data_IF_065704575108
#
_entry.id   IF_065704575108
#
_cell.length_a   1.000
_cell.length_b   1.000
_cell.length_c   1.000
_cell.angle_alpha   90.00
_cell.angle_beta   90.00
_cell.angle_gamma   90.00
#
_symmetry.space_group_name_H-M   'P 1'
#
loop_
_entity.id
_entity.type
_entity.pdbx_description
1 polymer ?
#
# COMPACT_ATOMS: atom_id res chain seq x y z
N UNK A 1 16.59 -49.85 27.66
CA UNK A 1 16.05 -48.75 28.06
C UNK A 1 15.43 -48.41 26.45
N UNK A 2 14.25 -48.30 26.69
CA UNK A 2 13.66 -47.28 25.75
C UNK A 2 14.43 -46.16 25.54
N UNK A 3 14.40 -45.68 24.38
CA UNK A 3 15.48 -44.69 23.72
C UNK A 3 14.43 -43.58 23.92
N UNK A 4 14.37 -42.87 25.15
CA UNK A 4 13.91 -41.47 25.33
C UNK A 4 14.52 -40.44 24.09
N UNK A 5 13.33 -40.20 23.63
CA UNK A 5 13.56 -39.25 22.23
C UNK A 5 13.68 -38.09 23.05
N UNK A 6 14.72 -37.16 22.86
CA UNK A 6 15.01 -35.51 23.38
C UNK A 6 13.92 -34.74 22.72
N UNK A 7 13.87 -35.01 21.94
CA UNK A 7 12.55 -34.90 20.51
C UNK A 7 11.22 -33.94 20.82
N UNK A 8 10.86 -35.28 22.13
CA UNK A 8 9.38 -34.87 22.65
C UNK A 8 9.99 -34.11 23.70
N UNK A 9 10.91 -33.50 24.43
CA UNK A 9 11.09 -32.80 25.18
C UNK A 9 11.97 -31.32 24.42
N UNK A 10 11.60 -31.39 23.51
CA UNK A 10 12.43 -30.14 22.96
C UNK A 10 11.19 -28.79 22.82
N UNK A 11 10.30 -29.14 22.94
CA UNK A 11 9.50 -27.79 22.67
C UNK A 11 9.49 -27.26 24.53
N UNK A 12 9.73 -27.99 25.24
CA UNK A 12 9.85 -27.14 26.85
C UNK A 12 11.27 -27.05 26.88
N UNK A 13 12.35 -27.17 25.72
CA UNK A 13 13.83 -26.95 26.18
C UNK A 13 13.81 -25.88 25.34
N UNK A 14 13.52 -25.06 24.19
CA UNK A 14 13.55 -24.42 22.99
C UNK A 14 13.94 -23.18 23.56
N UNK A 15 13.23 -22.32 24.73
CA UNK A 15 13.16 -21.33 25.08
C UNK A 15 14.20 -21.19 25.95
N UNK A 16 14.80 -22.20 26.73
CA UNK A 16 15.84 -21.61 27.30
C UNK A 16 17.24 -21.94 26.52
N UNK A 17 17.05 -22.96 25.42
CA UNK A 17 18.20 -23.11 24.46
C UNK A 17 18.55 -21.70 23.68
N UNK A 18 17.24 -21.28 22.94
CA UNK A 18 17.75 -20.24 22.30
C UNK A 18 18.35 -18.43 23.54
N UNK A 19 17.70 -18.62 24.57
CA UNK A 19 18.37 -17.62 25.22
C UNK A 19 19.78 -17.97 26.01
N UNK A 20 20.18 -19.49 25.97
CA UNK A 20 21.38 -19.24 25.75
C UNK A 20 22.62 -18.79 24.81
N UNK A 21 21.88 -19.11 23.52
CA UNK A 21 22.28 -18.45 22.12
C UNK A 21 22.95 -16.62 23.01
N UNK A 22 22.28 -16.23 23.83
CA UNK A 22 22.81 -15.12 24.26
C UNK A 22 23.70 -14.28 25.41
N UNK A 23 24.23 -16.16 25.58
CA UNK A 23 25.21 -16.01 26.56
C UNK A 23 26.50 -15.03 26.58
N UNK A 24 27.06 -14.33 27.73
CA UNK A 24 27.91 -13.46 27.13
C UNK A 24 29.74 -14.72 26.86
N UNK A 25 29.38 -15.82 26.88
CA UNK A 25 30.63 -16.65 26.59
C UNK A 25 30.62 -17.37 25.34
N UNK A 26 31.59 -16.82 24.21
CA UNK A 26 31.09 -17.59 22.81
C UNK A 26 30.95 -18.89 22.29
N UNK A 27 32.22 -19.60 23.06
CA UNK A 27 31.90 -21.03 23.48
C UNK A 27 30.78 -21.85 23.53
N UNK A 28 30.09 -21.32 24.64
CA UNK A 28 28.59 -21.91 25.13
C UNK A 28 27.72 -21.16 23.91
N UNK A 29 28.01 -20.33 23.47
CA UNK A 29 26.97 -19.70 22.10
C UNK A 29 27.27 -20.32 21.07
N UNK A 30 28.22 -20.70 20.76
CA UNK A 30 28.74 -21.73 19.64
C UNK A 30 28.15 -23.53 19.73
N UNK A 31 28.44 -23.81 20.90
CA UNK A 31 28.43 -25.19 20.90
C UNK A 31 26.42 -25.11 21.06
N UNK A 32 25.84 -24.24 21.47
CA UNK A 32 24.15 -24.11 21.50
C UNK A 32 23.97 -23.98 19.87
N UNK A 33 24.30 -23.74 19.55
CA UNK A 33 23.93 -23.07 17.96
C UNK A 33 24.28 -24.47 17.51
N UNK A 34 25.56 -25.34 17.48
CA UNK A 34 25.82 -26.31 16.73
C UNK A 34 24.32 -27.34 17.12
N UNK A 35 23.90 -27.88 18.32
CA UNK A 35 23.30 -28.22 19.07
C UNK A 35 21.77 -28.42 18.16
N UNK A 36 21.28 -26.80 18.33
CA UNK A 36 20.26 -26.56 17.73
C UNK A 36 20.28 -26.42 16.25
N UNK A 37 21.13 -26.76 15.53
CA UNK A 37 21.22 -27.09 13.93
C UNK A 37 20.88 -28.47 14.09
N UNK A 38 21.48 -29.25 15.01
CA UNK A 38 21.25 -31.13 14.73
C UNK A 38 20.34 -31.16 15.04
N UNK A 39 19.40 -30.43 16.21
CA UNK A 39 18.12 -30.54 16.33
C UNK A 39 17.31 -30.35 15.23
N UNK A 40 16.92 -29.19 14.72
CA UNK A 40 16.58 -28.61 13.32
C UNK A 40 16.76 -29.95 12.32
N UNK A 41 17.80 -30.14 11.97
CA UNK A 41 18.03 -31.47 10.82
C UNK A 41 17.00 -32.61 11.36
N UNK A 42 16.94 -33.15 12.73
CA UNK A 42 16.31 -34.30 12.55
C UNK A 42 14.73 -34.30 12.75
N UNK A 43 14.43 -32.97 13.09
CA UNK A 43 13.09 -32.90 13.32
C UNK A 43 12.48 -32.27 11.46
N UNK A 44 13.51 -31.91 10.74
CA UNK A 44 13.13 -31.53 9.31
C UNK A 44 13.20 -33.32 8.57
N UNK A 45 13.68 -33.93 8.85
CA UNK A 45 13.76 -35.52 8.84
C UNK A 45 12.42 -36.66 9.27
N UNK A 46 11.94 -35.80 10.53
CA UNK A 46 10.46 -36.45 11.03
C UNK A 46 9.52 -35.71 11.80
N UNK A 47 9.02 -34.93 10.95
CA UNK A 47 8.30 -33.73 11.54
C UNK A 47 7.27 -34.36 12.52
N UNK A 48 6.58 -35.16 12.04
CA UNK A 48 5.57 -35.99 13.24
C UNK A 48 5.98 -36.19 14.49
N UNK A 49 7.55 -36.01 14.80
CA UNK A 49 7.66 -36.38 15.84
C UNK A 49 7.26 -35.43 17.09
N UNK A 50 7.37 -34.00 16.64
CA UNK A 50 7.61 -32.94 17.67
C UNK A 50 6.71 -31.91 17.58
N UNK A 51 5.92 -31.44 18.46
CA UNK A 51 4.88 -30.25 18.65
C UNK A 51 5.30 -29.11 18.22
N UNK A 52 4.87 -29.02 16.65
CA UNK A 52 5.67 -27.85 16.07
C UNK A 52 4.64 -26.05 16.45
N UNK A 53 3.61 -26.14 16.33
CA UNK A 53 2.88 -25.12 16.69
C UNK A 53 3.17 -24.81 18.00
N UNK A 54 3.80 -25.36 19.45
CA UNK A 54 4.45 -24.89 20.65
C UNK A 54 5.67 -24.27 20.25
N UNK A 55 6.41 -25.10 19.36
CA UNK A 55 7.85 -24.64 19.30
C UNK A 55 7.70 -23.15 18.16
N UNK A 56 6.77 -22.93 17.11
CA UNK A 56 6.44 -21.70 16.81
C UNK A 56 6.18 -20.12 17.61
N UNK A 57 5.43 -20.86 18.70
CA UNK A 57 5.40 -19.78 19.43
C UNK A 57 6.78 -19.12 20.22
N UNK A 58 6.87 -19.90 20.54
CA UNK A 58 8.57 -20.12 21.68
C UNK A 58 9.61 -19.38 20.35
N UNK A 59 9.65 -19.58 19.33
CA UNK A 59 10.48 -19.26 18.15
C UNK A 59 9.88 -17.49 17.77
N UNK A 60 8.56 -17.36 18.02
CA UNK A 60 7.94 -15.72 17.41
C UNK A 60 8.39 -14.88 18.49
N UNK A 61 8.04 -15.34 19.98
CA UNK A 61 9.09 -14.82 21.11
C UNK A 61 10.01 -14.27 21.28
N UNK A 62 10.69 -15.03 21.02
CA UNK A 62 12.10 -14.90 21.17
C UNK A 62 12.68 -14.40 19.60
N UNK A 63 12.47 -14.36 18.72
CA UNK A 63 12.41 -13.76 17.48
C UNK A 63 11.74 -11.99 17.70
N UNK A 64 11.27 -12.03 17.94
CA UNK A 64 10.54 -10.70 18.25
C UNK A 64 11.26 -9.85 19.30
N UNK A 65 11.86 -10.68 20.68
CA UNK A 65 12.70 -10.14 22.01
C UNK A 65 14.16 -9.78 21.03
N UNK A 66 14.82 -10.68 20.22
CA UNK A 66 16.11 -10.26 19.95
C UNK A 66 15.82 -9.56 18.63
N UNK A 67 14.82 -9.13 17.99
CA UNK A 67 14.81 -8.23 17.19
C UNK A 67 14.62 -6.49 17.76
N UNK A 68 13.97 -6.45 18.53
CA UNK A 68 13.85 -5.35 19.96
C UNK A 68 15.05 -5.31 20.03
N UNK A 69 16.33 -5.70 20.56
CA UNK A 69 17.29 -6.24 21.19
C UNK A 69 17.96 -5.55 19.85
N UNK A 70 18.32 -5.77 18.97
CA UNK A 70 19.29 -5.70 17.87
C UNK A 70 19.05 -4.19 17.26
N UNK A 71 17.77 -3.76 16.96
CA UNK A 71 17.14 -2.64 16.98
C UNK A 71 17.71 -1.60 18.13
N UNK A 72 17.58 -1.64 19.24
CA UNK A 72 18.38 -0.81 20.44
C UNK A 72 20.13 -0.54 20.10
N UNK A 73 20.37 -1.55 19.52
CA UNK A 73 21.82 -1.50 19.41
C UNK A 73 22.32 -0.55 18.08
N UNK A 74 21.50 -0.85 17.55
CA UNK A 74 21.75 0.30 15.76
C UNK A 74 21.17 1.67 16.38
N UNK A 75 20.41 2.07 17.39
CA UNK A 75 20.12 3.86 17.09
C UNK A 75 20.96 3.89 18.31
N UNK A 76 21.81 3.15 19.26
CA UNK A 76 22.79 3.59 19.60
C UNK A 76 24.24 3.70 19.37
N UNK A 77 24.22 3.16 18.53
CA UNK A 77 25.21 3.08 17.72
C UNK A 77 25.42 4.63 16.12
N UNK A 78 24.87 5.40 16.55
CA UNK A 78 24.63 6.70 15.90
C UNK A 78 25.48 7.58 17.35
N UNK A 79 26.46 8.01 17.09
CA UNK A 79 27.15 8.46 17.87
C UNK A 79 26.35 10.06 18.44
N UNK A 80 26.07 10.32 19.76
CA UNK A 80 26.15 11.57 20.00
C UNK A 80 27.46 12.26 20.19
N UNK A 81 27.67 13.67 19.18
CA UNK A 81 28.87 14.44 19.51
C UNK A 81 29.97 14.35 20.64
N UNK A 82 30.90 13.80 20.08
CA UNK A 82 31.99 13.49 20.72
C UNK A 82 33.25 14.42 20.14
N UNK A 83 33.66 14.93 20.85
CA UNK A 83 35.22 16.31 20.73
C UNK A 83 35.93 15.69 20.25
N UNK A 84 36.60 16.74 18.64
CA UNK A 84 37.72 16.39 17.80
C UNK A 84 38.70 16.38 18.60
N UNK A 85 39.41 14.88 19.09
CA UNK A 85 40.91 15.13 19.26
C UNK A 85 41.62 13.89 19.11
N UNK A 86 42.81 13.33 17.76
CA UNK A 86 43.16 12.80 18.02
C UNK A 86 43.15 11.30 17.59
N UNK A 87 43.49 10.95 16.24
CA UNK A 87 44.50 9.55 15.73
C UNK A 87 44.06 8.17 15.79
N UNK A 88 44.31 7.74 14.48
CA UNK A 88 44.24 6.87 13.29
C UNK A 88 43.05 5.33 13.68
N UNK A 89 42.87 5.09 12.42
CA UNK A 89 42.52 4.05 12.32
C UNK A 89 40.59 3.46 13.35
N UNK A 90 39.78 3.93 12.22
CA UNK A 90 38.08 3.73 12.36
C UNK A 90 37.86 2.52 11.54
N UNK A 91 38.41 1.48 11.52
CA UNK A 91 37.64 0.53 10.58
C UNK A 91 36.35 0.49 10.70
N UNK A 92 35.71 0.16 9.67
CA UNK A 92 33.96 0.14 9.65
C UNK A 92 33.54 -0.59 10.38
N UNK A 93 32.24 -0.29 10.59
CA UNK A 93 31.53 -0.67 12.05
C UNK A 93 30.89 -2.64 11.90
N UNK A 94 31.40 -2.88 10.56
CA UNK A 94 30.89 -4.07 9.56
C UNK A 94 30.90 -5.18 10.52
N UNK A 95 31.29 -5.27 11.64
CA UNK A 95 31.61 -6.98 11.96
C UNK A 95 31.02 -7.22 13.65
N UNK A 96 30.61 -5.90 14.23
CA UNK A 96 29.94 -5.86 15.63
C UNK A 96 28.48 -6.22 15.66
N UNK A 97 27.89 -6.04 15.13
CA UNK A 97 26.48 -6.28 14.84
C UNK A 97 26.41 -7.78 14.47
N UNK A 98 26.67 -8.16 13.30
CA UNK A 98 26.29 -9.49 13.17
C UNK A 98 27.35 -10.82 14.04
N UNK A 99 28.13 -10.48 14.77
CA UNK A 99 28.55 -11.31 15.53
C UNK A 99 27.66 -10.99 17.28
N UNK A 100 26.84 -10.34 17.23
CA UNK A 100 25.65 -9.76 18.34
C UNK A 100 25.24 -11.40 18.93
N UNK A 101 25.66 -11.56 20.15
CA UNK A 101 24.46 -12.61 20.88
C UNK A 101 23.15 -12.68 19.96
N UNK A 102 22.25 -11.50 20.49
CA UNK A 102 21.13 -11.06 20.25
C UNK A 102 20.72 -11.24 18.47
N UNK A 103 21.63 -10.81 17.65
CA UNK A 103 21.80 -11.28 16.01
C UNK A 103 22.07 -12.40 15.83
N UNK A 104 22.50 -13.90 17.10
CA UNK A 104 22.93 -14.83 16.81
C UNK A 104 21.33 -15.77 17.30
N UNK A 105 21.05 -15.17 18.10
CA UNK A 105 19.55 -15.89 18.40
C UNK A 105 18.18 -15.56 17.18
N UNK A 106 18.62 -14.09 16.95
CA UNK A 106 17.30 -13.60 16.00
C UNK A 106 17.30 -14.56 14.81
N UNK A 107 18.84 -14.13 14.18
CA UNK A 107 18.85 -15.65 13.08
C UNK A 107 18.76 -16.93 13.37
N UNK A 108 19.00 -17.52 14.56
CA UNK A 108 18.63 -18.80 14.43
C UNK A 108 17.33 -19.19 14.73
N UNK A 109 16.41 -17.96 15.53
CA UNK A 109 14.82 -18.13 15.28
C UNK A 109 14.00 -18.19 14.40
N UNK A 110 14.47 -17.17 13.18
CA UNK A 110 14.29 -17.12 11.97
C UNK A 110 14.53 -18.35 10.76
N UNK A 111 15.68 -19.00 11.08
CA UNK A 111 16.11 -20.36 10.45
C UNK A 111 15.16 -21.61 10.43
N UNK A 112 14.79 -21.53 12.21
CA UNK A 112 13.85 -22.37 12.26
C UNK A 112 12.75 -22.18 11.56
N UNK A 113 11.95 -20.84 12.20
CA UNK A 113 10.48 -20.31 11.62
C UNK A 113 10.71 -20.46 9.82
N UNK A 114 11.95 -20.47 9.26
CA UNK A 114 11.60 -20.27 7.72
C UNK A 114 11.33 -22.07 7.18
N UNK A 115 11.89 -23.42 8.32
CA UNK A 115 12.12 -24.83 8.15
C UNK A 115 10.67 -25.38 8.45
N UNK A 116 10.25 -24.71 9.46
CA UNK A 116 8.70 -24.35 10.11
C UNK A 116 7.37 -24.53 8.78
N UNK A 117 7.96 -23.39 7.68
CA UNK A 117 7.34 -22.78 6.83
C UNK A 117 7.45 -22.92 5.72
N UNK A 118 8.47 -23.60 5.54
CA UNK A 118 8.76 -25.05 4.53
C UNK A 118 8.40 -26.15 4.21
N UNK A 119 8.05 -26.61 5.79
CA UNK A 119 7.57 -28.39 6.34
C UNK A 119 6.44 -28.21 5.27
N UNK A 120 5.57 -26.96 6.39
CA UNK A 120 4.32 -27.20 7.14
C UNK A 120 3.48 -25.90 6.77
N UNK A 121 3.62 -25.04 5.93
CA UNK A 121 3.14 -23.76 5.85
C UNK A 121 1.31 -23.61 5.76
N UNK A 122 0.68 -24.64 5.34
CA UNK A 122 -0.63 -24.45 5.10
C UNK A 122 -0.88 -24.93 6.60
N UNK A 123 -0.58 -25.89 7.51
CA UNK A 123 -1.06 -26.02 8.93
C UNK A 123 -0.51 -24.66 9.95
N UNK A 124 0.28 -23.43 9.76
CA UNK A 124 0.56 -22.90 9.70
C UNK A 124 -0.62 -21.04 9.39
N UNK A 125 -0.96 -21.27 8.50
CA UNK A 125 -2.20 -20.48 8.49
C UNK A 125 -2.84 -19.76 9.56
N UNK A 126 -3.36 -20.22 10.61
CA UNK A 126 -3.54 -20.20 11.99
C UNK A 126 -2.71 -18.94 12.50
N UNK A 127 -1.33 -19.07 12.36
CA UNK A 127 -0.40 -18.32 13.29
C UNK A 127 0.47 -17.27 12.10
N UNK A 128 -0.22 -17.36 10.68
CA UNK A 128 0.47 -16.31 9.84
C UNK A 128 0.45 -14.63 10.61
N UNK A 129 -0.07 -13.87 11.37
CA UNK A 129 -0.24 -13.04 11.82
C UNK A 129 0.58 -12.81 12.51
N UNK A 130 1.04 -13.81 13.77
CA UNK A 130 1.91 -14.44 14.63
C UNK A 130 3.33 -14.33 14.12
N UNK A 131 3.39 -15.01 13.08
CA UNK A 131 4.81 -15.02 12.40
C UNK A 131 5.31 -13.57 11.48
N UNK A 132 4.37 -12.88 11.31
CA UNK A 132 4.60 -11.64 10.66
C UNK A 132 5.03 -10.68 11.34
N UNK A 133 4.73 -10.55 12.75
CA UNK A 133 5.28 -9.46 13.65
C UNK A 133 6.25 -9.94 14.03
N UNK A 134 6.75 -11.31 13.88
CA UNK A 134 7.88 -11.43 14.19
C UNK A 134 9.18 -11.21 13.40
N UNK A 135 8.77 -11.70 12.15
CA UNK A 135 9.53 -11.42 10.57
C UNK A 135 9.55 -10.40 10.24
N UNK A 136 8.54 -8.86 9.83
CA UNK A 136 8.37 -8.43 9.03
C UNK A 136 9.42 -7.27 9.45
N UNK A 137 9.59 -7.04 10.96
CA UNK A 137 10.67 -6.04 12.01
C UNK A 137 11.80 -6.69 11.32
N UNK A 138 12.24 -7.31 10.99
CA UNK A 138 13.53 -8.07 10.53
C UNK A 138 14.44 -7.73 9.23
N UNK A 139 12.98 -7.11 8.05
CA UNK A 139 13.34 -6.41 6.95
C UNK A 139 13.82 -5.10 7.34
N UNK A 140 15.13 -4.84 7.41
CA UNK A 140 16.17 -3.60 7.64
C UNK A 140 16.35 -3.41 6.42
N UNK A 141 16.70 -1.99 6.10
CA UNK A 141 17.00 -1.72 4.94
C UNK A 141 18.63 -1.30 4.52
N UNK A 142 19.26 -1.76 5.74
CA UNK A 142 20.46 -1.87 5.80
C UNK A 142 20.99 -3.25 5.53
N UNK A 143 21.72 -3.30 4.59
CA UNK A 143 22.62 -3.96 3.44
C UNK A 143 23.87 -4.31 3.88
N UNK A 144 24.63 -3.95 5.00
CA UNK A 144 26.08 -4.58 5.68
C UNK A 144 25.36 -5.89 6.67
N UNK A 145 24.29 -5.79 7.10
CA UNK A 145 23.90 -7.12 7.42
C UNK A 145 22.72 -8.01 7.01
N UNK A 146 22.59 -8.86 5.89
CA UNK A 146 22.00 -9.06 5.33
C UNK A 146 21.47 -10.52 6.32
N UNK A 147 21.85 -11.11 6.88
CA UNK A 147 21.91 -12.92 7.78
C UNK A 147 20.55 -13.05 8.38
N UNK A 148 19.65 -12.02 8.93
CA UNK A 148 18.30 -12.04 9.30
C UNK A 148 17.44 -11.32 7.73
N UNK A 149 17.66 -10.70 7.20
CA UNK A 149 16.98 -9.83 5.79
C UNK A 149 16.33 -11.16 4.87
N UNK A 150 17.61 -11.63 4.57
CA UNK A 150 17.37 -13.02 3.86
C UNK A 150 16.10 -13.94 3.63
N UNK A 151 16.61 -14.23 4.91
CA UNK A 151 15.20 -15.64 6.07
C UNK A 151 14.00 -15.17 6.42
N UNK A 152 14.15 -13.60 6.52
CA UNK A 152 12.60 -13.11 6.69
C UNK A 152 12.01 -12.95 5.13
N UNK A 153 12.62 -11.99 4.33
CA UNK A 153 12.13 -12.36 2.91
C UNK A 153 11.62 -13.36 2.38
N UNK A 154 12.81 -14.79 2.50
CA UNK A 154 12.07 -15.89 2.24
C UNK A 154 10.94 -16.65 3.44
N UNK A 155 10.50 -16.27 4.13
CA UNK A 155 9.62 -16.22 4.87
C UNK A 155 8.05 -16.23 4.94
N UNK A 156 8.16 -14.58 3.97
CA UNK A 156 7.50 -13.53 3.90
C UNK A 156 6.97 -13.94 2.18
N UNK A 157 7.55 -14.02 1.26
CA UNK A 157 7.04 -15.10 0.23
C UNK A 157 6.52 -16.32 0.52
N UNK A 158 7.44 -17.13 1.16
CA UNK A 158 6.42 -18.71 1.37
C UNK A 158 5.10 -18.20 1.99
N UNK A 159 4.69 -17.71 3.44
CA UNK A 159 4.11 -17.59 3.44
C UNK A 159 2.89 -16.75 2.53
N UNK A 160 3.30 -16.13 1.86
CA UNK A 160 2.41 -14.88 0.96
C UNK A 160 1.94 -16.55 -0.27
N UNK A 161 3.06 -16.85 -0.96
CA UNK A 161 1.90 -18.07 -1.19
C UNK A 161 1.54 -19.24 -0.97
N UNK A 162 1.68 -19.51 0.42
CA UNK A 162 0.61 -20.59 1.19
C UNK A 162 -0.40 -19.77 1.47
N UNK A 163 -0.79 -18.72 1.83
CA UNK A 163 -2.05 -17.99 1.68
C UNK A 163 -2.75 -17.81 0.49
N UNK A 164 -2.49 -17.50 -0.67
CA UNK A 164 -2.66 -17.82 -2.18
C UNK A 164 -3.20 -18.98 -2.44
N UNK A 165 -2.46 -19.94 -2.17
CA UNK A 165 -2.47 -21.96 -2.81
C UNK A 165 -3.98 -22.02 -1.49
N UNK A 166 -3.99 -21.74 -0.86
CA UNK A 166 -4.93 -22.20 0.96
C UNK A 166 -6.22 -21.94 0.21
N UNK A 167 -6.25 -20.72 -0.68
CA UNK A 167 -7.91 -20.41 -1.78
C UNK A 167 -7.99 -21.09 -3.24
N UNK A 168 -7.18 -21.21 -3.08
CA UNK A 168 -7.09 -22.17 -5.26
C UNK A 168 -7.40 -23.50 -4.27
N UNK A 169 -7.66 -24.02 -3.26
CA UNK A 169 -7.43 -25.58 -2.90
C UNK A 169 -9.16 -25.26 -2.41
N UNK A 170 -10.00 -24.07 -2.02
CA UNK A 170 -11.40 -24.33 -1.88
C UNK A 170 -12.09 -23.99 -3.22
N UNK A 171 -12.02 -24.89 -4.30
CA UNK A 171 -13.06 -24.74 -5.20
C UNK A 171 -14.43 -24.81 -4.94
N UNK A 172 -15.42 -23.25 -5.31
CA UNK A 172 -16.68 -23.45 -5.85
C UNK A 172 -17.20 -25.04 -4.81
N UNK A 173 -17.93 -24.18 -3.70
CA UNK A 173 -19.36 -24.76 -3.17
C UNK A 173 -20.88 -24.26 -4.24
N UNK A 174 -20.80 -24.85 -5.25
CA UNK A 174 -22.04 -24.27 -6.29
C UNK A 174 -22.29 -26.04 -6.68
N UNK A 175 -24.25 -26.01 -6.04
CA UNK A 175 -24.43 -27.38 -6.66
C UNK A 175 -24.46 -28.33 -6.55
N UNK A 176 -24.70 -29.16 -5.59
CA UNK A 176 -25.72 -30.53 -5.20
C UNK A 176 -26.80 -30.20 -3.80
N UNK A 177 -28.15 -30.18 -4.13
CA UNK A 177 -29.07 -30.84 -3.09
C UNK A 177 -29.27 -31.85 -2.72
N UNK A 178 -28.79 -32.60 -1.55
CA UNK A 178 -29.56 -33.48 -1.42
C UNK A 178 -29.79 -33.69 0.31
N UNK A 179 -30.84 -33.33 0.99
CA UNK A 179 -31.02 -33.41 2.35
C UNK A 179 -30.83 -35.08 3.31
N UNK A 180 -29.83 -35.24 3.74
CA UNK A 180 -29.82 -36.61 4.84
C UNK A 180 -29.10 -35.56 6.30
N UNK A 181 -30.12 -35.95 7.16
CA UNK A 181 -29.98 -35.61 8.71
C UNK A 181 -28.68 -36.17 9.57
N UNK A 182 -28.05 -35.27 10.03
CA UNK A 182 -26.94 -35.79 11.29
C UNK A 182 -27.21 -36.46 12.09
N UNK A 183 -25.68 -37.19 12.00
CA UNK A 183 -24.98 -37.96 12.55
C UNK A 183 -24.02 -37.43 13.34
N UNK A 184 -23.89 -37.16 14.77
CA UNK A 184 -22.89 -36.66 15.75
C UNK A 184 -21.78 -37.50 15.70
N UNK A 185 -20.91 -36.67 14.96
CA UNK A 185 -19.24 -37.53 15.55
C UNK A 185 -18.48 -36.08 15.65
N UNK A 186 -18.44 -36.05 16.81
CA UNK A 186 -17.11 -34.81 16.92
C UNK A 186 -15.96 -35.10 16.70
N UNK A 187 -15.08 -34.73 15.77
CA UNK A 187 -13.77 -34.99 15.69
C UNK A 187 -13.58 -33.18 15.02
N UNK A 188 -12.46 -32.72 16.25
CA UNK A 188 -12.09 -31.42 16.49
C UNK A 188 -10.96 -31.45 14.99
N UNK A 189 -10.83 -31.82 13.89
CA UNK A 189 -10.27 -30.70 12.40
C UNK A 189 -10.19 -30.02 12.72
N UNK A 190 -9.33 -29.40 13.38
CA UNK A 190 -8.61 -28.38 13.83
C UNK A 190 -7.94 -27.40 12.31
N UNK A 191 -8.18 -27.96 10.55
CA UNK A 191 -7.61 -26.64 10.16
C UNK A 191 -7.96 -25.35 10.02
N UNK A 192 -7.13 -24.47 10.88
CA UNK A 192 -7.81 -23.50 11.53
C UNK A 192 -7.74 -23.01 10.43
N UNK A 193 -8.67 -21.82 10.03
CA UNK A 193 -8.52 -20.82 9.08
C UNK A 193 -7.54 -19.40 9.25
N UNK A 194 -7.20 -18.60 8.30
CA UNK A 194 -6.53 -17.71 8.47
C UNK A 194 -6.74 -16.96 9.22
N UNK A 195 -6.85 -16.10 10.15
CA UNK A 195 -7.19 -14.73 10.97
C UNK A 195 -6.78 -13.48 10.02
N UNK A 196 -7.68 -13.26 8.87
CA UNK A 196 -7.26 -12.24 8.43
C UNK A 196 -7.43 -10.70 8.93
N UNK A 197 -8.69 -10.47 9.95
CA UNK A 197 -8.69 -8.94 10.85
C UNK A 197 -7.32 -9.24 11.80
N UNK A 198 -6.30 -10.47 12.05
CA UNK A 198 -5.36 -10.51 13.05
C UNK A 198 -3.78 -9.86 11.78
N UNK A 199 -3.96 -10.35 10.92
CA UNK A 199 -3.10 -10.14 9.65
C UNK A 199 -3.34 -8.46 9.40
N UNK A 200 -4.47 -8.46 9.20
CA UNK A 200 -4.86 -6.75 8.80
C UNK A 200 -3.83 -5.57 9.86
N UNK A 201 -4.33 -5.94 11.49
CA UNK A 201 -3.58 -5.30 12.27
C UNK A 201 -2.42 -5.39 12.52
N UNK A 202 -1.79 -6.81 12.32
CA UNK A 202 -0.29 -6.82 12.21
C UNK A 202 0.59 -5.56 10.88
N UNK A 203 -0.18 -5.79 9.83
CA UNK A 203 0.00 -4.83 8.62
C UNK A 203 0.32 -3.77 9.05
N UNK A 204 -0.88 -3.08 9.30
CA UNK A 204 -0.90 -1.71 9.47
C UNK A 204 0.09 -1.20 10.68
N UNK A 205 0.42 -1.85 11.55
CA UNK A 205 1.34 -1.90 12.20
C UNK A 205 3.19 -1.14 11.82
N UNK A 206 2.67 -2.15 10.52
CA UNK A 206 4.57 -2.43 9.97
C UNK A 206 4.35 -1.23 9.00
N UNK A 207 3.04 -0.19 8.84
CA UNK A 207 3.21 0.66 8.12
C UNK A 207 3.93 1.87 8.78
N UNK A 208 3.83 1.94 10.20
CA UNK A 208 4.84 2.85 11.08
C UNK A 208 6.28 2.52 11.19
N UNK A 209 6.50 1.21 10.58
CA UNK A 209 7.99 1.09 10.83
C UNK A 209 9.74 1.97 10.06
N UNK A 210 10.17 2.02 10.19
CA UNK A 210 11.96 2.69 10.01
C UNK A 210 11.69 2.96 8.56
N UNK A 211 12.13 1.17 8.32
CA UNK A 211 12.57 0.87 7.43
C UNK A 211 11.64 0.70 6.33
N UNK A 212 12.34 1.42 5.11
CA UNK A 212 11.33 1.13 3.65
C UNK A 212 11.00 -0.16 3.20
N UNK A 213 11.48 -1.25 3.48
CA UNK A 213 11.72 -2.81 2.66
C UNK A 213 10.42 -3.16 4.04
N UNK A 214 10.17 -3.08 5.33
CA UNK A 214 8.82 -3.79 6.05
C UNK A 214 7.53 -2.82 5.65
N UNK A 215 7.77 -1.49 5.47
CA UNK A 215 6.42 -0.90 4.81
C UNK A 215 5.99 -1.31 3.46
N UNK A 216 6.62 -1.26 2.80
CA UNK A 216 6.40 -1.92 1.06
C UNK A 216 6.13 -3.22 1.69
N UNK A 217 6.71 -4.34 2.49
CA UNK A 217 6.10 -5.58 2.63
C UNK A 217 4.49 -5.47 3.02
N UNK A 218 4.42 -5.07 4.31
CA UNK A 218 3.08 -4.96 4.75
C UNK A 218 2.37 -3.95 3.42
N UNK A 219 2.78 -3.30 2.94
CA UNK A 219 1.58 -3.03 1.90
C UNK A 219 1.24 -3.90 0.43
N UNK A 220 2.33 -4.86 0.36
CA UNK A 220 1.90 -6.04 -0.17
C UNK A 220 1.18 -7.19 0.29
N UNK A 221 1.08 -7.37 1.55
CA UNK A 221 0.29 -7.75 2.34
C UNK A 221 -1.04 -7.61 2.25
N UNK A 222 -1.31 -6.87 2.37
CA UNK A 222 -2.55 -6.03 1.94
C UNK A 222 -3.40 -6.20 0.17
N UNK A 223 -2.21 -5.82 -0.10
CA UNK A 223 -2.45 -6.17 -1.47
C UNK A 223 -2.84 -8.08 -2.09
N UNK A 224 -2.16 -8.77 -1.38
CA UNK A 224 -2.18 -10.50 -1.06
C UNK A 224 -3.52 -10.94 -0.83
N UNK A 225 -4.03 -9.89 0.31
CA UNK A 225 -5.67 -10.21 1.00
C UNK A 225 -6.39 -9.58 0.12
N UNK A 226 -6.75 -8.66 -0.43
CA UNK A 226 -7.22 -8.39 -1.26
C UNK A 226 -7.92 -9.21 -2.27
N UNK A 227 -6.74 -10.15 -3.00
CA UNK A 227 -7.29 -10.93 -3.88
C UNK A 227 -7.38 -12.40 -3.41
N UNK A 228 -7.41 -12.70 -2.02
CA UNK A 228 -7.70 -13.80 -1.46
C UNK A 228 -8.58 -13.74 -0.68
N UNK A 229 -9.12 -12.51 0.05
CA UNK A 229 -10.27 -12.44 1.19
C UNK A 229 -10.29 -10.34 0.90
N UNK A 230 -11.35 -10.54 -0.24
CA UNK A 230 -11.68 -8.88 -0.33
C UNK A 230 -12.58 -8.81 0.45
N UNK A 231 -13.57 -8.83 0.83
CA UNK A 231 -14.30 -8.56 1.41
C UNK A 231 -13.83 -8.03 2.67
N UNK A 232 -13.43 -8.86 3.28
CA UNK A 232 -12.55 -8.70 4.78
C UNK A 232 -12.12 -7.30 4.92
N UNK A 233 -11.33 -7.02 3.49
CA UNK A 233 -10.41 -6.21 3.58
C UNK A 233 -11.49 -4.34 2.99
N UNK A 234 -11.98 -5.01 2.58
CA UNK A 234 -12.94 -3.87 2.36
C UNK A 234 -13.97 -3.21 3.53
N UNK A 235 -14.70 -4.43 4.32
CA UNK A 235 -14.78 -4.12 5.75
C UNK A 235 -14.28 -3.26 6.59
N UNK A 236 -12.71 -3.27 6.43
CA UNK A 236 -12.01 -2.93 7.08
C UNK A 236 -11.32 -1.23 6.68
N UNK A 237 -11.97 -1.35 5.02
CA UNK A 237 -11.73 0.09 4.42
C UNK A 237 -11.77 1.23 5.67
N UNK A 238 -12.41 1.49 6.82
CA UNK A 238 -12.13 2.39 7.51
C UNK A 238 -11.09 2.97 8.20
N UNK A 239 -10.05 2.09 8.47
CA UNK A 239 -8.81 1.92 9.06
C UNK A 239 -7.62 1.78 7.76
N UNK A 240 -7.91 1.46 6.63
CA UNK A 240 -6.95 0.87 5.56
C UNK A 240 -6.96 2.62 4.81
N UNK A 241 -7.94 3.18 4.47
CA UNK A 241 -7.78 4.36 3.44
C UNK A 241 -7.02 5.63 4.17
N UNK A 242 -8.05 5.91 5.47
CA UNK A 242 -6.48 6.66 6.24
C UNK A 242 -4.81 6.99 5.86
N UNK A 243 -4.89 5.41 6.32
CA UNK A 243 -3.46 4.61 5.96
C UNK A 243 -2.57 4.83 4.77
N UNK A 244 -3.83 4.40 3.85
CA UNK A 244 -3.26 4.45 2.23
C UNK A 244 -2.96 6.17 1.81
N UNK A 245 -3.71 7.36 1.99
CA UNK A 245 -3.51 8.63 2.29
C UNK A 245 -2.17 9.04 2.87
N UNK A 246 -2.42 8.98 4.16
CA UNK A 246 -0.72 9.13 5.02
C UNK A 246 0.33 9.07 4.35
N UNK A 247 0.26 7.35 3.31
CA UNK A 247 1.49 7.11 2.80
C UNK A 247 1.86 8.19 1.50
N UNK A 248 0.70 8.89 0.78
CA UNK A 248 0.83 9.96 -0.29
C UNK A 248 2.03 10.80 -0.31
N UNK A 249 2.22 10.96 1.50
CA UNK A 249 2.96 11.91 2.03
C UNK A 249 4.16 11.24 3.00
N UNK A 250 4.63 9.93 2.68
CA UNK A 250 6.14 8.78 2.70
C UNK A 250 6.93 9.65 1.97
N UNK A 251 8.63 9.57 2.91
CA UNK A 251 9.88 10.50 2.27
C UNK A 251 10.03 9.49 1.04
N UNK A 252 9.76 7.85 1.19
CA UNK A 252 10.50 7.21 0.18
C UNK A 252 9.50 7.29 -1.15
N UNK A 253 10.03 7.34 -2.48
CA UNK A 253 8.53 7.25 -3.38
C UNK A 253 8.25 6.23 -3.93
N UNK A 254 9.04 4.99 -3.89
CA UNK A 254 8.36 3.50 -4.02
C UNK A 254 7.27 3.50 -2.89
N UNK A 255 7.45 3.82 -1.46
CA UNK A 255 6.56 3.75 -0.87
C UNK A 255 4.88 4.07 -1.13
N UNK A 256 5.19 5.35 -1.67
CA UNK A 256 4.63 6.36 -2.37
C UNK A 256 3.42 5.60 -3.46
N UNK A 257 4.48 5.29 -4.57
CA UNK A 257 3.64 3.99 -5.55
C UNK A 257 3.33 3.02 -5.40
N UNK A 258 3.64 2.21 -4.55
CA UNK A 258 3.08 0.85 -3.82
C UNK A 258 1.47 1.29 -3.05
N UNK A 259 1.53 2.51 -2.29
CA UNK A 259 0.36 3.03 -2.01
C UNK A 259 -0.65 2.95 -3.04
N UNK A 260 0.08 4.02 -4.08
CA UNK A 260 -1.17 4.04 -5.45
C UNK A 260 -1.22 2.93 -6.33
N UNK A 261 -0.37 2.12 -6.36
CA UNK A 261 -0.90 0.82 -7.02
C UNK A 261 -1.67 0.02 -6.19
N UNK A 262 -1.75 -0.08 -5.15
CA UNK A 262 -2.62 -0.57 -3.98
C UNK A 262 -4.43 -0.21 -3.93
N UNK A 263 -3.88 1.33 -4.13
CA UNK A 263 -5.10 1.81 -4.55
C UNK A 263 -5.79 1.28 -5.57
N UNK A 264 -5.31 1.35 -6.76
CA UNK A 264 -5.58 0.94 -7.95
C UNK A 264 -5.96 -0.12 -8.11
N UNK A 265 -5.76 -0.71 -7.62
CA UNK A 265 -5.78 -2.82 -7.04
C UNK A 265 -7.58 -2.56 -6.67
N UNK A 266 -7.27 -2.15 -5.29
CA UNK A 266 -8.71 -1.82 -4.65
C UNK A 266 -9.90 -1.19 -5.42
N UNK A 267 -9.53 -0.47 -6.37
CA UNK A 267 -10.26 0.74 -7.58
C UNK A 267 -10.74 -0.44 -8.06
N UNK A 268 -10.40 -1.08 -8.79
CA UNK A 268 -10.64 -2.27 -9.60
C UNK A 268 -11.10 -3.78 -9.29
N UNK A 269 -11.06 -4.11 -7.95
CA UNK A 269 -11.39 -5.31 -7.63
C UNK A 269 -12.90 -4.87 -7.93
N UNK A 270 -13.91 -6.24 -8.00
CA UNK A 270 -14.93 -6.04 -7.87
C UNK A 270 -15.66 -5.86 -6.96
N UNK A 271 -15.58 -5.95 -5.81
CA UNK A 271 -16.06 -6.37 -4.11
C UNK A 271 -15.79 -4.64 -4.02
N UNK A 272 -15.37 -3.25 -4.52
CA UNK A 272 -15.35 -2.23 -4.61
C UNK A 272 -17.16 -1.69 -5.18
N UNK A 273 -17.48 -2.32 -6.07
CA UNK A 273 -18.35 -1.98 -6.50
C UNK A 273 -20.07 -1.80 -5.13
N UNK A 274 -19.58 -3.05 -4.19
CA UNK A 274 -20.29 -2.90 -2.87
C UNK A 274 -19.81 -2.02 -1.76
N UNK A 275 -19.15 -1.41 -1.88
CA UNK A 275 -18.42 -0.49 -1.11
C UNK A 275 -19.65 0.53 -0.64
N UNK A 276 -20.65 0.61 0.45
CA UNK A 276 -21.34 1.49 0.88
C UNK A 276 -21.04 2.22 1.86
N UNK A 277 -19.41 2.36 2.74
CA UNK A 277 -18.62 3.39 3.64
C UNK A 277 -19.51 3.65 4.37
N UNK A 278 -20.74 2.49 5.23
CA UNK A 278 -21.29 2.46 6.41
C UNK A 278 -20.38 2.21 7.99
N UNK A 279 -19.37 2.89 8.47
CA UNK A 279 -18.57 2.92 9.52
C UNK A 279 -19.44 2.23 10.76
N UNK A 280 -18.84 0.78 11.61
CA UNK A 280 -19.66 0.32 12.71
C UNK A 280 -19.44 1.70 13.93
N UNK A 281 -20.84 2.10 13.96
CA UNK A 281 -21.34 3.26 15.19
C UNK A 281 -20.37 3.68 16.42
N UNK A 282 -19.01 2.50 16.46
CA UNK A 282 -18.03 2.88 17.80
C UNK A 282 -16.03 3.25 17.20
N UNK A 283 -16.27 4.41 17.40
CA UNK A 283 -15.11 5.22 17.59
C UNK A 283 -15.25 7.03 17.17
N UNK A 284 -15.29 7.34 17.65
CA UNK A 284 -15.35 9.18 18.10
C UNK A 284 -14.55 9.69 16.65
N UNK A 285 -15.28 9.91 15.53
CA UNK A 285 -14.50 10.46 14.60
C UNK A 285 -14.40 12.31 14.79
N UNK A 286 -13.27 12.66 14.77
CA UNK A 286 -12.90 14.10 14.72
C UNK A 286 -13.11 14.80 13.62
N UNK A 287 -13.80 14.32 12.32
CA UNK A 287 -14.05 15.08 11.71
C UNK A 287 -16.10 15.95 10.99
N UNK A 288 -15.74 16.78 10.69
CA UNK A 288 -17.60 17.22 10.46
C UNK A 288 -18.04 16.56 8.99
N UNK A 289 -19.56 16.34 8.90
CA UNK A 289 -20.00 16.01 8.53
C UNK A 289 -20.07 15.54 6.90
N UNK A 290 -19.22 14.91 6.25
CA UNK A 290 -18.74 14.33 5.06
C UNK A 290 -19.67 13.83 3.93
N UNK A 291 -19.68 14.04 3.14
CA UNK A 291 -21.21 13.56 2.06
C UNK A 291 -20.56 11.72 2.36
N UNK A 292 -22.07 11.00 2.87
CA UNK A 292 -22.15 10.07 3.25
C UNK A 292 -22.20 8.82 2.22
N UNK A 293 -20.91 7.72 1.81
CA UNK A 293 -20.59 7.01 1.07
C UNK A 293 -22.13 6.05 0.07
N UNK A 294 -23.00 6.21 0.52
CA UNK A 294 -24.10 6.42 0.18
C UNK A 294 -24.56 7.10 -0.90
N UNK A 295 -24.20 8.72 -0.83
CA UNK A 295 -24.10 9.85 -1.34
C UNK A 295 -23.70 9.95 -2.64
N UNK A 296 -22.11 9.62 -2.47
CA UNK A 296 -21.09 9.36 -3.11
C UNK A 296 -21.59 8.03 -4.36
N UNK A 297 -21.66 6.88 -4.08
CA UNK A 297 -22.17 5.73 -4.87
C UNK A 297 -23.34 6.55 -5.82
N UNK A 298 -24.69 7.33 -5.14
CA UNK A 298 -25.53 7.72 -5.41
C UNK A 298 -24.84 8.89 -6.94
N UNK A 299 -24.00 9.40 -6.30
CA UNK A 299 -23.45 10.38 -7.51
C UNK A 299 -22.77 9.63 -8.87
N UNK A 300 -21.91 8.64 -8.22
CA UNK A 300 -21.26 7.80 -9.47
C UNK A 300 -22.07 7.04 -9.99
N UNK A 301 -23.44 6.92 -9.31
CA UNK A 301 -24.51 6.15 -10.58
C UNK A 301 -25.26 6.46 -11.23
N UNK A 302 -25.64 7.99 -10.74
CA UNK A 302 -26.21 8.69 -11.62
C UNK A 302 -25.50 9.47 -13.11
N UNK A 303 -23.79 9.34 -12.51
CA UNK A 303 -23.24 9.35 -13.68
C UNK A 303 -22.91 8.22 -14.44
N UNK A 304 -24.06 8.47 -15.74
CA UNK A 304 -23.75 7.32 -16.93
C UNK A 304 -22.70 6.11 -16.44
N UNK A 305 -22.93 4.88 -15.55
CA UNK A 305 -22.27 3.78 -15.49
C UNK A 305 -21.32 3.35 -17.40
N UNK A 306 -21.29 3.65 -18.56
CA UNK A 306 -20.92 3.52 -19.49
C UNK A 306 -19.82 4.75 -20.02
N UNK A 307 -19.44 5.71 -19.30
CA UNK A 307 -18.34 6.91 -19.49
C UNK A 307 -17.26 6.24 -19.09
N UNK A 308 -16.96 5.61 -17.95
CA UNK A 308 -16.15 5.30 -17.17
C UNK A 308 -15.85 4.03 -15.90
N UNK A 309 -15.05 2.95 -16.03
CA UNK A 309 -14.58 1.80 -14.82
C UNK A 309 -14.47 3.10 -13.85
N UNK A 310 -15.79 3.59 -13.11
CA UNK A 310 -15.90 4.01 -11.63
C UNK A 310 -16.95 3.81 -10.71
N UNK A 311 -16.49 3.63 -9.70
CA UNK A 311 -17.43 3.28 -8.04
C UNK A 311 -17.25 4.53 -7.34
N UNK A 312 -18.10 3.77 -6.13
CA UNK A 312 -18.02 4.68 -5.02
C UNK A 312 -16.67 4.78 -4.19
N UNK A 313 -15.79 3.63 -3.72
CA UNK A 313 -14.68 3.63 -3.37
C UNK A 313 -13.66 4.37 -3.55
N UNK A 314 -13.81 4.30 -5.54
CA UNK A 314 -12.51 5.06 -6.17
C UNK A 314 -12.94 6.73 -6.06
N UNK A 315 -14.27 7.15 -5.75
CA UNK A 315 -14.79 8.90 -5.53
C UNK A 315 -14.12 8.96 -4.49
N UNK A 316 -14.36 7.74 -3.44
CA UNK A 316 -14.13 8.74 -1.85
C UNK A 316 -12.87 8.67 -1.76
N UNK A 317 -12.11 7.96 -2.35
CA UNK A 317 -10.60 8.23 -2.35
C UNK A 317 -10.23 9.39 -2.41
N UNK A 318 -10.41 9.74 -4.18
CA UNK A 318 -10.24 10.64 -4.56
C UNK A 318 -10.49 11.90 -4.32
N UNK A 319 -12.03 11.88 -3.32
CA UNK A 319 -12.30 12.95 -2.62
C UNK A 319 -11.56 13.02 -1.55
N UNK A 320 -11.05 12.29 -0.62
CA UNK A 320 -9.89 13.01 0.28
C UNK A 320 -9.09 12.99 0.41
N UNK A 321 -8.66 12.19 -0.97
CA UNK A 321 -6.90 12.93 -1.62
C UNK A 321 -7.29 14.53 -1.79
N UNK A 322 -8.29 15.13 -2.65
CA UNK A 322 -8.91 16.42 -3.04
C UNK A 322 -8.29 17.04 -1.79
N UNK A 323 -9.13 17.31 -0.95
CA UNK A 323 -8.88 17.70 0.64
C UNK A 323 -7.46 17.37 1.01
N UNK A 324 -6.80 16.65 0.97
CA UNK A 324 -5.65 16.23 1.20
C UNK A 324 -4.60 17.17 0.93
N UNK A 325 -4.45 17.15 -0.17
CA UNK A 325 -3.81 17.90 -1.29
C UNK A 325 -4.04 19.86 -0.76
N UNK A 326 -5.80 20.09 -1.09
CA UNK A 326 -5.81 21.32 0.02
C UNK A 326 -5.36 21.42 0.91
N UNK A 327 -5.33 20.89 1.99
CA UNK A 327 -5.25 21.03 3.29
C UNK A 327 -3.51 21.60 3.37
N UNK A 328 -3.07 20.10 2.48
CA UNK A 328 -1.47 20.37 2.64
C UNK A 328 -0.96 21.06 1.58
N UNK A 329 -0.27 22.60 1.47
CA UNK A 329 0.15 22.99 0.22
C UNK A 329 1.46 22.75 -0.15
N UNK A 330 2.22 22.27 0.81
CA UNK A 330 3.24 21.69 0.34
C UNK A 330 3.41 20.26 -0.36
N UNK A 331 3.10 19.51 0.08
CA UNK A 331 2.58 18.37 -0.51
C UNK A 331 1.99 18.17 -2.16
N UNK A 332 1.29 19.48 -2.54
CA UNK A 332 0.38 19.78 -3.61
C UNK A 332 1.10 20.61 -4.46
N UNK A 333 2.41 21.03 -4.05
CA UNK A 333 3.40 21.65 -5.09
C UNK A 333 4.82 20.50 -5.42
N UNK A 334 4.82 19.72 -4.68
CA UNK A 334 5.94 18.86 -4.29
C UNK A 334 5.88 17.48 -4.76
N UNK A 335 4.46 17.28 -4.40
CA UNK A 335 4.13 15.69 -4.72
C UNK A 335 2.89 15.87 -5.60
N UNK A 336 1.89 16.66 -5.83
CA UNK A 336 0.92 16.59 -6.59
C UNK A 336 0.59 16.50 -7.57
N UNK A 337 1.96 16.51 -8.56
CA UNK A 337 2.03 15.95 -9.91
C UNK A 337 2.18 14.67 -9.72
N UNK A 338 3.41 14.05 -9.25
CA UNK A 338 3.49 12.55 -8.85
C UNK A 338 2.45 11.68 -8.82
N UNK A 339 1.67 11.90 -7.88
CA UNK A 339 0.62 11.38 -7.00
C UNK A 339 -0.67 11.47 -8.48
N UNK A 340 -1.39 12.37 -8.93
CA UNK A 340 -2.07 12.59 -10.09
C UNK A 340 -1.18 11.71 -11.39
N UNK A 341 -0.12 12.04 -11.84
CA UNK A 341 0.36 10.97 -12.98
C UNK A 341 0.41 9.32 -12.76
N UNK A 342 0.84 9.49 -11.42
CA UNK A 342 0.79 7.66 -10.50
C UNK A 342 -0.31 7.08 -10.88
N UNK A 343 -1.62 7.91 -10.17
CA UNK A 343 -3.14 7.55 -10.50
C UNK A 343 -3.42 7.40 -11.38
N UNK A 344 -2.93 8.00 -12.51
CA UNK A 344 -3.76 7.94 -13.54
C UNK A 344 -3.06 7.28 -15.05
N UNK A 345 -1.92 6.75 -14.16
CA UNK A 345 -1.66 5.46 -14.66
C UNK A 345 -1.89 3.88 -14.19
N UNK A 346 -2.31 3.77 -12.73
CA UNK A 346 -2.89 3.08 -11.81
C UNK A 346 -4.33 3.13 -11.81
N UNK A 347 -5.37 4.17 -12.21
CA UNK A 347 -6.86 3.95 -12.57
C UNK A 347 -7.11 4.07 -14.08
N UNK A 348 -6.24 4.89 -14.57
CA UNK A 348 -6.54 5.43 -16.22
C UNK A 348 -6.70 6.71 -16.12
N UNK A 349 -6.36 7.35 -16.55
CA UNK A 349 -6.51 8.87 -16.65
C UNK A 349 -7.59 9.09 -17.06
N UNK A 350 -8.46 8.94 -17.99
CA UNK A 350 -9.96 8.91 -18.33
C UNK A 350 -10.75 9.09 -17.23
N UNK A 351 -10.64 7.99 -16.27
CA UNK A 351 -11.12 7.73 -14.84
C UNK A 351 -11.09 8.87 -13.54
N UNK A 352 -9.39 9.38 -13.78
CA UNK A 352 -8.95 10.23 -12.59
C UNK A 352 -9.75 11.55 -12.91
N UNK A 353 -9.70 11.97 -14.38
CA UNK A 353 -10.00 12.94 -14.53
C UNK A 353 -11.47 12.93 -14.51
N UNK A 354 -12.29 12.32 -14.96
CA UNK A 354 -14.02 12.36 -14.27
C UNK A 354 -14.41 12.71 -13.56
N UNK A 355 -13.53 11.45 -12.44
CA UNK A 355 -14.18 11.43 -11.13
C UNK A 355 -13.74 12.88 -10.35
N UNK A 356 -12.48 13.41 -10.78
CA UNK A 356 -11.91 14.98 -10.17
C UNK A 356 -12.80 15.67 -10.76
N UNK A 357 -13.07 15.83 -11.94
CA UNK A 357 -14.37 16.85 -12.30
C UNK A 357 -15.93 16.32 -11.51
N UNK A 358 -15.95 15.15 -11.11
CA UNK A 358 -17.32 15.28 -10.59
C UNK A 358 -17.23 15.53 -8.84
N UNK A 359 -15.97 15.77 -8.24
CA UNK A 359 -15.53 16.03 -7.02
C UNK A 359 -15.83 17.73 -7.00
N UNK A 360 -15.20 18.32 -7.86
CA UNK A 360 -14.68 19.65 -8.51
C UNK A 360 -16.27 20.27 -8.96
N UNK A 361 -16.85 19.94 -9.39
CA UNK A 361 -17.96 19.90 -9.70
C UNK A 361 -19.30 20.31 -8.41
N UNK A 362 -19.54 19.12 -7.98
CA UNK A 362 -20.15 18.83 -6.85
C UNK A 362 -19.94 18.80 -5.31
N UNK A 363 -18.98 18.56 -4.73
CA UNK A 363 -18.62 18.84 -3.49
C UNK A 363 -17.49 19.38 -3.26
N UNK A 364 -16.82 20.51 -4.15
CA UNK A 364 -16.03 21.25 -3.63
C UNK A 364 -16.22 23.11 -4.13
N UNK A 365 -16.02 23.72 -2.65
CA UNK A 365 -16.22 25.41 -2.51
C UNK A 365 -15.57 25.56 -3.82
N UNK A 366 -16.22 26.97 -4.19
CA UNK A 366 -15.22 27.72 -5.64
C UNK A 366 -14.06 27.60 -5.87
N UNK A 367 -13.31 28.12 -4.29
CA UNK A 367 -12.08 28.45 -3.97
C UNK A 367 -11.10 27.10 -4.30
N UNK A 368 -11.79 26.00 -4.05
CA UNK A 368 -10.85 24.92 -3.90
C UNK A 368 -10.98 24.29 -5.04
N UNK A 369 -12.16 24.60 -5.55
CA UNK A 369 -12.22 23.96 -6.93
C UNK A 369 -11.49 24.87 -8.02
N UNK A 370 -11.01 26.18 -8.10
CA UNK A 370 -10.29 26.50 -8.61
C UNK A 370 -8.54 25.81 -8.69
N UNK A 371 -8.14 25.87 -7.34
CA UNK A 371 -6.84 25.29 -7.24
C UNK A 371 -6.61 23.73 -7.82
N UNK A 372 -8.41 22.70 -7.32
CA UNK A 372 -7.68 21.55 -7.94
C UNK A 372 -8.10 20.88 -9.33
N UNK A 373 -8.21 22.44 -9.78
CA UNK A 373 -8.41 22.39 -12.08
C UNK A 373 -7.25 23.14 -12.14
N UNK A 374 -6.67 24.27 -11.55
CA UNK A 374 -5.27 24.34 -11.66
C UNK A 374 -4.31 23.51 -11.82
N UNK A 375 -4.21 22.71 -10.68
CA UNK A 375 -3.78 21.52 -10.57
C UNK A 375 -3.26 20.73 -11.97
N UNK A 376 -4.89 19.91 -12.21
CA UNK A 376 -5.05 19.23 -13.16
C UNK A 376 -4.81 19.63 -14.70
N UNK A 377 -5.37 20.65 -14.49
CA UNK A 377 -4.97 21.39 -16.23
C UNK A 377 -3.01 21.35 -16.05
N UNK A 378 -3.03 21.81 -15.24
CA UNK A 378 -0.87 21.81 -15.71
C UNK A 378 -0.42 20.94 -15.88
N UNK A 379 -1.14 19.46 -15.13
CA UNK A 379 -0.78 18.13 -15.58
C UNK A 379 -1.51 17.79 -16.28
N UNK A 380 -2.32 17.73 -16.89
CA UNK A 380 -3.03 17.46 -17.86
C UNK A 380 -2.00 18.00 -19.49
N UNK A 381 -1.52 19.20 -19.56
CA UNK A 381 -1.12 19.72 -20.48
C UNK A 381 0.04 19.43 -20.57
N UNK A 382 0.87 18.77 -19.22
CA UNK A 382 2.87 19.24 -19.50
C UNK A 382 3.21 18.10 -19.18
N UNK A 383 2.14 16.75 -18.86
CA UNK A 383 2.86 15.65 -18.27
C UNK A 383 3.02 14.34 -19.50
N UNK A 384 4.24 13.83 -19.74
CA UNK A 384 4.63 12.99 -20.82
C UNK A 384 3.77 11.84 -20.45
N UNK A 385 3.05 11.17 -19.54
CA UNK A 385 2.20 10.11 -19.13
C UNK A 385 0.84 10.06 -19.35
N UNK A 386 0.25 11.35 -19.81
CA UNK A 386 -0.98 11.72 -20.20
C UNK A 386 -0.96 11.86 -21.91
N UNK A 387 0.07 11.67 -22.52
CA UNK A 387 0.03 11.81 -24.02
C UNK A 387 -1.23 11.31 -24.73
N UNK A 388 -0.35 9.90 -24.49
CA UNK A 388 -2.24 8.90 -24.78
C UNK A 388 -3.78 9.66 -24.24
N UNK A 389 -3.85 10.07 -23.37
CA UNK A 389 -5.27 10.30 -22.94
C UNK A 389 -5.32 12.21 -23.85
N UNK A 390 -4.63 12.78 -23.43
CA UNK A 390 -4.74 14.12 -24.59
C UNK A 390 -4.73 13.88 -25.94
N UNK A 391 -4.36 12.61 -26.70
CA UNK A 391 -4.75 12.48 -27.84
C UNK A 391 -6.04 11.92 -28.31
N UNK A 392 -6.60 11.22 -27.35
CA UNK A 392 -8.20 10.54 -27.16
C UNK A 392 -9.24 11.94 -26.94
N UNK A 393 -8.49 12.91 -25.92
CA UNK A 393 -9.56 13.96 -25.74
C UNK A 393 -9.45 15.07 -27.49
N UNK A 394 -8.74 15.06 -28.26
CA UNK A 394 -8.43 15.82 -29.60
C UNK A 394 -8.95 14.52 -30.27
N UNK A 395 -9.68 13.38 -30.26
CA UNK A 395 -10.44 12.71 -31.34
C UNK A 395 -11.61 12.37 -30.96
N UNK A 396 -12.15 12.74 -29.91
CA UNK A 396 -13.55 12.29 -29.10
C UNK A 396 -14.42 12.11 -30.26
N UNK A 397 -15.37 11.40 -29.70
CA UNK A 397 -16.67 11.19 -30.75
C UNK A 397 -17.84 11.83 -29.92
N UNK A 398 -18.56 12.92 -30.75
CA UNK A 398 -19.40 13.48 -30.06
C UNK A 398 -20.89 12.91 -29.54
N UNK A 399 -21.06 11.62 -29.90
CA UNK A 399 -22.03 10.46 -29.46
C UNK A 399 -22.10 10.20 -27.76
N UNK A 400 -20.54 9.52 -27.91
CA UNK A 400 -20.30 8.73 -27.28
C UNK A 400 -19.30 9.76 -25.67
N UNK A 401 -18.80 10.06 -26.07
CA UNK A 401 -17.71 11.32 -25.62
C UNK A 401 -18.55 12.52 -24.34
N UNK A 402 -20.02 12.67 -25.13
CA UNK A 402 -20.76 13.86 -24.73
C UNK A 402 -20.99 14.14 -23.00
N UNK A 403 -21.13 13.20 -21.72
CA UNK A 403 -21.19 13.02 -20.73
C UNK A 403 -19.85 13.08 -20.45
N UNK A 404 -18.70 12.40 -21.11
CA UNK A 404 -17.25 13.12 -20.54
C UNK A 404 -16.95 14.48 -20.01
N UNK A 405 -16.82 14.55 -21.92
CA UNK A 405 -16.62 16.32 -22.05
C UNK A 405 -17.64 17.23 -21.39
N UNK A 406 -18.52 17.20 -21.11
CA UNK A 406 -19.51 17.96 -20.17
C UNK A 406 -19.69 17.88 -18.72
N UNK A 407 -19.02 16.71 -18.39
CA UNK A 407 -18.32 16.73 -16.83
C UNK A 407 -17.08 17.24 -16.66
N UNK A 408 -16.33 17.01 -17.58
CA UNK A 408 -14.70 17.99 -17.67
C UNK A 408 -14.88 19.62 -17.79
N UNK A 409 -16.20 19.93 -18.34
CA UNK A 409 -16.42 21.54 -19.05
C UNK A 409 -16.82 22.49 -17.82
N UNK A 410 -17.65 21.58 -17.49
CA UNK A 410 -18.60 22.29 -15.87
C UNK A 410 -17.10 22.39 -14.69
N UNK A 411 -16.47 20.86 -14.74
CA UNK A 411 -15.90 21.69 -13.62
C UNK A 411 -14.54 22.56 -13.90
N UNK A 412 -14.40 22.78 -15.77
CA UNK A 412 -13.25 23.33 -15.60
C UNK A 412 -13.51 25.15 -15.77
N UNK A 413 -14.59 25.44 -15.51
CA UNK A 413 -15.61 26.41 -15.68
C UNK A 413 -15.46 27.39 -14.40
N UNK A 414 -14.32 26.65 -13.57
CA UNK A 414 -14.06 27.31 -11.83
C UNK A 414 -12.45 28.04 -11.95
N UNK A 415 -11.62 27.54 -12.98
CA UNK A 415 -11.17 28.15 -13.59
C UNK A 415 -11.12 28.92 -15.15
N UNK A 416 -11.26 29.52 -15.36
CA UNK A 416 -11.63 30.09 -17.43
C UNK A 416 -10.07 30.30 -17.92
N UNK A 417 -9.03 30.02 -17.35
CA UNK A 417 -7.49 29.98 -18.25
C UNK A 417 -7.78 28.24 -18.63
N UNK A 418 -7.91 27.74 -17.60
CA UNK A 418 -8.11 25.99 -17.75
C UNK A 418 -8.88 25.40 -18.84
N UNK A 419 -10.38 26.69 -18.68
CA UNK A 419 -11.44 26.02 -19.59
C UNK A 419 -11.39 26.16 -21.17
N UNK A 420 -10.13 27.19 -21.18
CA UNK A 420 -9.91 27.84 -22.17
C UNK A 420 -8.79 26.79 -23.09
N UNK A 421 -7.90 26.86 -22.17
CA UNK A 421 -6.80 25.65 -22.62
C UNK A 421 -7.38 23.88 -22.75
N UNK A 422 -8.65 23.79 -22.17
CA UNK A 422 -9.46 22.69 -22.17
C UNK A 422 -9.89 22.47 -23.56
N UNK A 423 -10.59 23.88 -24.25
CA UNK A 423 -11.36 23.60 -25.23
C UNK A 423 -10.34 23.74 -26.58
N UNK A 424 -9.07 24.33 -26.12
CA UNK A 424 -8.26 24.71 -27.44
C UNK A 424 -7.50 22.82 -27.47
N UNK A 425 -7.64 22.37 -26.78
CA UNK A 425 -7.02 20.84 -26.47
C UNK A 425 -7.78 20.00 -27.35
N UNK A 426 -8.90 20.31 -27.09
CA UNK A 426 -10.09 19.26 -27.95
C UNK A 426 -10.55 20.00 -28.90
N UNK A 427 -9.86 21.11 -29.54
CA UNK A 427 -10.07 21.56 -31.33
C UNK A 427 -11.05 22.07 -31.03
N UNK A 428 -12.36 22.77 -29.98
CA UNK A 428 -12.97 23.27 -30.13
C UNK A 428 -13.14 24.74 -30.40
N UNK A 429 -12.42 25.16 -31.32
CA UNK A 429 -12.03 26.78 -31.98
C UNK A 429 -13.20 27.82 -31.76
N UNK A 430 -14.38 27.53 -32.35
CA UNK A 430 -15.11 28.09 -32.43
C UNK A 430 -15.67 28.54 -31.02
N UNK A 431 -15.86 27.45 -30.29
CA UNK A 431 -16.36 27.70 -28.25
C UNK A 431 -15.58 28.69 -28.03
N UNK A 432 -13.88 28.56 -28.14
CA UNK A 432 -12.30 28.81 -27.84
C UNK A 432 -12.75 30.48 -28.09
N UNK A 433 -13.45 30.99 -29.16
CA UNK A 433 -13.52 32.57 -29.78
C UNK A 433 -14.57 33.19 -29.00
N UNK A 434 -15.49 32.32 -28.68
CA UNK A 434 -16.80 33.33 -27.63
C UNK A 434 -16.11 32.92 -25.96
N UNK A 435 -15.23 31.90 -25.66
CA UNK A 435 -14.94 32.47 -24.42
C UNK A 435 -14.26 33.52 -24.27
N UNK A 436 -13.14 33.66 -25.21
CA UNK A 436 -11.65 34.44 -25.17
C UNK A 436 -12.93 36.21 -24.95
N UNK A 437 -13.92 36.32 -25.94
CA UNK A 437 -14.61 37.39 -25.52
C UNK A 437 -15.33 37.94 -24.43
N UNK A 438 -16.04 36.59 -24.01
CA UNK A 438 -16.42 36.84 -22.51
C UNK A 438 -15.48 37.01 -21.93
N UNK A 439 -13.76 36.48 -21.63
CA UNK A 439 -12.99 36.90 -20.92
C UNK A 439 -12.50 38.08 -21.01
N UNK A 440 -12.25 38.98 -21.93
CA UNK A 440 -11.95 40.02 -22.25
C UNK A 440 -13.41 40.91 -21.11
N UNK A 441 -14.74 40.55 -20.84
CA UNK A 441 -15.75 41.31 -20.30
C UNK A 441 -15.32 41.19 -18.50
N UNK A 442 -14.76 40.29 -18.30
CA UNK A 442 -14.55 39.80 -16.98
C UNK A 442 -13.34 40.81 -16.15
N UNK A 443 -13.57 41.05 -15.11
CA UNK A 443 -12.99 41.69 -14.18
C UNK A 443 -11.71 40.79 -14.10
N UNK A 444 -10.42 41.31 -14.71
CA UNK A 444 -8.74 40.59 -14.93
C UNK A 444 -8.09 40.54 -13.60
N UNK A 445 -8.08 38.88 -12.77
CA UNK A 445 -7.26 39.08 -11.64
C UNK A 445 -6.03 39.00 -11.86
N UNK A 446 -4.98 38.97 -10.65
CA UNK A 446 -3.75 38.94 -11.07
C UNK A 446 -3.37 37.67 -11.36
N UNK A 447 -4.17 36.32 -10.53
CA UNK A 447 -4.20 34.88 -10.30
C UNK A 447 -4.41 34.68 -12.19
N UNK A 448 -5.25 35.41 -12.99
CA UNK A 448 -6.04 34.75 -14.46
C UNK A 448 -4.48 34.58 -15.37
N UNK A 449 -4.32 36.41 -14.95
CA UNK A 449 -2.80 36.92 -15.96
C UNK A 449 -1.76 36.05 -16.04
N UNK A 450 -1.41 35.55 -14.22
CA UNK A 450 -0.24 34.65 -14.26
C UNK A 450 -0.53 33.13 -14.77
N UNK A 451 -1.57 32.54 -14.85
CA UNK A 451 -2.31 31.73 -15.94
C UNK A 451 -2.30 31.73 -17.33
N UNK A 452 -2.66 32.87 -17.65
CA UNK A 452 -3.06 32.94 -19.18
C UNK A 452 -1.33 33.19 -19.51
N UNK A 453 -0.54 33.82 -18.84
CA UNK A 453 0.81 34.32 -19.34
C UNK A 453 1.60 32.21 -19.38
N UNK A 454 1.49 31.83 -18.28
CA UNK A 454 1.68 30.08 -18.61
C UNK A 454 1.44 29.72 -19.81
N UNK A 455 -0.04 29.85 -20.18
CA UNK A 455 -1.12 29.10 -21.56
C UNK A 455 -0.10 29.57 -22.37
N UNK A 456 -0.03 30.70 -22.57
CA UNK A 456 0.70 31.49 -23.77
C UNK A 456 2.38 31.25 -23.97
N UNK A 457 2.73 30.68 -23.08
CA UNK A 457 4.12 29.82 -22.94
C UNK A 457 4.09 28.66 -23.40
N UNK A 458 3.24 27.83 -22.87
CA UNK A 458 3.14 26.53 -23.19
C UNK A 458 2.43 26.47 -24.50
N UNK A 459 1.90 27.38 -25.12
CA UNK A 459 1.07 26.83 -26.60
C UNK A 459 2.68 27.34 -27.35
N UNK A 460 3.24 28.56 -27.22
CA UNK A 460 4.63 28.37 -27.66
C UNK A 460 5.76 27.35 -27.72
N UNK A 461 5.61 26.34 -26.75
CA UNK A 461 6.82 25.23 -26.35
C UNK A 461 6.18 24.59 -27.66
N UNK A 462 7.32 23.44 -28.03
CA UNK A 462 7.76 22.46 -28.75
C UNK A 462 6.81 21.40 -28.06
N UNK A 463 5.83 21.33 -27.21
CA UNK A 463 5.05 20.46 -27.05
C UNK A 463 3.33 20.42 -27.55
N UNK A 464 3.14 22.12 -28.21
CA UNK A 464 2.32 22.49 -28.79
C UNK A 464 2.61 22.70 -29.93
N UNK A 465 3.36 22.10 -30.37
CA UNK A 465 3.54 22.17 -31.82
C UNK A 465 2.38 22.06 -33.05
N UNK A 466 1.59 20.89 -32.70
CA UNK A 466 0.53 20.38 -33.80
C UNK A 466 -0.52 21.06 -33.60
N UNK A 467 -0.89 21.77 -31.77
CA UNK A 467 -2.22 23.08 -31.56
C UNK A 467 -1.80 23.76 -32.11
N UNK A 468 -0.58 24.47 -32.46
CA UNK A 468 0.14 25.94 -33.03
C UNK A 468 -0.20 25.65 -34.72
N UNK A 469 0.08 24.62 -35.61
CA UNK A 469 -0.03 24.10 -36.30
C UNK A 469 -2.14 24.04 -36.92
N UNK A 470 -2.69 23.42 -36.62
CA UNK A 470 -3.93 23.46 -36.15
C UNK A 470 -5.04 25.14 -36.23
N UNK A 471 -3.86 26.22 -35.23
CA UNK A 471 -4.64 27.36 -35.11
C UNK A 471 -4.76 28.28 -36.33
N UNK A 472 -3.18 27.85 -37.31
CA UNK A 472 -3.20 28.18 -38.57
C UNK A 472 -3.74 28.19 -39.57
N UNK A 473 -4.04 27.30 -39.97
CA UNK A 473 -5.15 25.98 -40.28
C UNK A 473 -6.73 26.96 -40.41
#
# INVERSE_FOLDING_TARGET
>A
MPTLSLLNYLPSLLDGLLRILSDSNSEIRRNCELLLSDFLMEISRQPESTDVPAMVNTLIVNCRLATAAVATTLQRGGCPTAPESLGANAYPSQSLLSASPERLQQVTALRWLNAFVDTESLNLLPLVADILSATLPCLIDDRSDCSALEIAIRINEKLMKAVLCAQEAKPHSTASKSPTPPTDTTDPTVTGELDVSAVLRVTYVMFEHASVLTRLSALRWVEVLVDVFPNSVFDDSAQLLPLLLRFLSDPAPEVVRSSISLVGHLCRHPAASKYTGTFPPHQGSLCPAGPSAKSLSQLVTASSQKVVEANGFCLHFLLDLANLLLRDRDMLKHKGELIITDLSASLGARSVYYLMALIVESLLQPKDAFVVVQLLNRILLTQPSLNEFRNSMRTMNPKEDVVFFEQLYRAWCHNPVALLSLCLLTQNYSHCRLLIKCLGELAVSVEMLVEMDQLIQLIESPVFATLRLHLID
#
